data_IF_703843021497
#
_entry.id   IF_703843021497
#
_cell.length_a   1.000
_cell.length_b   1.000
_cell.length_c   1.000
_cell.angle_alpha   90.00
_cell.angle_beta   90.00
_cell.angle_gamma   90.00
#
_symmetry.space_group_name_H-M   'P 1'
#
loop_
_entity.id
_entity.type
_entity.pdbx_description
1 polymer ?
#
# COMPACT_ATOMS: atom_id res chain seq x y z
N UNK A 1 -31.85 -50.28 35.42
CA UNK A 1 -32.83 -49.25 35.23
C UNK A 1 -32.54 -47.80 36.63
N UNK A 2 -31.40 -47.38 36.17
CA UNK A 2 -30.99 -46.37 37.08
C UNK A 2 -30.21 -45.26 36.03
N UNK A 3 -31.17 -44.03 36.39
CA UNK A 3 -31.25 -42.63 35.30
C UNK A 3 -30.10 -42.00 36.25
N UNK A 4 -28.92 -41.23 35.43
CA UNK A 4 -27.78 -40.42 35.86
C UNK A 4 -27.73 -39.17 35.40
N UNK A 5 -28.74 -38.14 36.44
CA UNK A 5 -28.77 -36.83 35.87
C UNK A 5 -27.06 -35.99 35.31
N UNK A 6 -27.45 -35.37 34.11
CA UNK A 6 -26.13 -34.60 33.86
C UNK A 6 -26.33 -33.45 34.49
N UNK A 7 -25.63 -32.82 35.11
CA UNK A 7 -25.74 -31.83 35.73
C UNK A 7 -25.22 -30.88 34.62
N UNK A 8 -25.59 -29.86 34.28
CA UNK A 8 -24.98 -29.17 33.42
C UNK A 8 -24.27 -27.43 34.11
N UNK A 9 -23.02 -27.66 34.41
CA UNK A 9 -22.62 -26.42 35.32
C UNK A 9 -22.41 -25.48 34.10
N UNK A 10 -23.50 -24.81 34.16
CA UNK A 10 -22.39 -23.39 33.61
C UNK A 10 -21.51 -22.36 34.08
N UNK A 11 -20.62 -22.63 33.30
CA UNK A 11 -19.58 -21.82 33.77
C UNK A 11 -19.34 -20.22 32.86
N UNK A 12 -19.93 -18.96 34.10
CA UNK A 12 -19.74 -18.46 33.65
C UNK A 12 -18.22 -17.63 33.72
N UNK A 13 -18.14 -17.29 32.41
CA UNK A 13 -17.05 -16.99 31.76
C UNK A 13 -17.07 -15.37 32.41
N UNK A 14 -16.18 -15.30 33.41
CA UNK A 14 -15.90 -13.96 34.20
C UNK A 14 -15.18 -13.07 32.98
N UNK A 15 -15.76 -11.69 32.50
CA UNK A 15 -14.90 -11.14 32.19
C UNK A 15 -13.83 -10.60 32.57
N UNK A 16 -12.85 -11.14 33.00
CA UNK A 16 -11.57 -10.89 33.60
C UNK A 16 -11.12 -9.67 32.62
N UNK A 17 -10.77 -8.53 32.82
CA UNK A 17 -10.31 -7.60 31.93
C UNK A 17 -8.23 -8.96 32.34
N UNK A 18 -7.79 -9.07 31.53
CA UNK A 18 -6.54 -10.14 31.22
C UNK A 18 -5.96 -8.44 30.74
N UNK A 19 -5.13 -7.95 31.27
CA UNK A 19 -4.29 -7.00 30.68
C UNK A 19 -3.90 -7.95 29.34
N UNK A 20 -3.88 -6.73 28.86
CA UNK A 20 -2.86 -7.13 27.07
C UNK A 20 -1.51 -7.65 27.20
N UNK A 21 -1.02 -8.55 27.13
CA UNK A 21 0.61 -8.20 27.02
C UNK A 21 0.99 -7.31 25.82
N UNK A 22 2.07 -6.59 26.03
CA UNK A 22 2.82 -5.85 24.76
C UNK A 22 3.04 -6.57 24.12
N UNK A 23 2.47 -6.07 22.83
CA UNK A 23 2.66 -7.35 21.43
C UNK A 23 3.61 -5.72 20.13
N UNK A 24 4.38 -6.59 19.28
CA UNK A 24 5.26 -5.84 18.26
C UNK A 24 4.06 -5.02 17.41
N UNK A 25 3.88 -3.86 17.54
CA UNK A 25 3.07 -2.77 16.48
C UNK A 25 3.96 -2.09 15.34
N UNK A 26 3.64 -2.45 14.05
CA UNK A 26 3.73 -2.21 12.84
C UNK A 26 3.01 -0.85 11.97
N UNK A 27 3.45 -0.71 11.24
CA UNK A 27 3.26 0.91 10.63
C UNK A 27 1.70 0.07 10.17
N UNK A 28 0.19 0.95 10.00
CA UNK A 28 -0.75 0.33 9.34
C UNK A 28 -0.28 0.20 7.80
N UNK A 29 0.29 0.74 7.33
CA UNK A 29 0.59 -0.17 5.89
C UNK A 29 0.95 -1.69 5.83
N UNK A 30 1.68 -1.81 6.91
CA UNK A 30 1.92 -3.34 7.66
C UNK A 30 0.83 -3.98 7.30
N UNK A 31 0.32 -3.80 8.97
CA UNK A 31 -0.37 -4.69 9.81
C UNK A 31 -1.33 -4.15 10.20
N UNK A 32 -2.76 -4.63 9.74
CA UNK A 32 -4.26 -3.70 10.52
C UNK A 32 -4.73 -4.50 11.41
N UNK A 33 -5.21 -3.73 12.75
CA UNK A 33 -5.88 -4.19 13.93
C UNK A 33 -6.87 -3.51 14.46
N UNK A 34 -7.87 -3.51 14.95
CA UNK A 34 -8.91 -2.76 15.80
C UNK A 34 -8.51 -1.56 16.42
N UNK A 35 -9.59 -0.82 16.41
CA UNK A 35 -8.95 0.32 17.29
C UNK A 35 -8.92 0.64 18.78
N UNK A 36 -9.91 -0.74 19.55
CA UNK A 36 -9.34 -1.29 21.07
C UNK A 36 -7.89 -1.78 21.21
N UNK A 37 -7.68 -2.69 20.32
CA UNK A 37 -6.22 -3.28 20.51
C UNK A 37 -5.23 -2.17 20.59
N UNK A 38 -5.08 -1.19 19.50
CA UNK A 38 -4.24 0.04 19.88
C UNK A 38 -4.14 0.67 20.74
N UNK A 39 -5.67 1.04 21.63
CA UNK A 39 -5.87 1.70 22.62
C UNK A 39 -5.26 0.77 23.92
N UNK A 40 -5.32 -0.63 23.98
CA UNK A 40 -5.06 -1.64 24.86
C UNK A 40 -3.14 -1.65 24.74
N UNK A 41 -2.57 -1.61 23.29
CA UNK A 41 -1.25 -1.77 23.57
C UNK A 41 -0.58 -0.37 23.75
N UNK A 42 -1.25 0.79 23.73
CA UNK A 42 -1.02 1.97 24.03
C UNK A 42 -0.28 1.87 25.38
N UNK A 43 -1.62 1.44 26.26
CA UNK A 43 -1.55 1.34 27.36
C UNK A 43 -0.48 -0.14 27.95
N UNK A 44 0.01 -0.70 27.06
CA UNK A 44 0.70 -1.73 27.53
C UNK A 44 2.30 -1.44 27.51
N UNK A 45 2.25 -0.65 26.38
CA UNK A 45 3.51 -0.23 26.14
C UNK A 45 4.21 0.62 26.90
N UNK A 46 2.82 1.56 27.22
CA UNK A 46 3.63 2.47 28.22
C UNK A 46 3.86 2.34 29.67
N UNK A 47 3.33 1.41 30.21
CA UNK A 47 3.94 0.56 31.35
C UNK A 47 4.87 -0.32 31.16
N UNK A 48 5.80 -0.50 30.18
CA UNK A 48 7.25 -1.00 29.97
C UNK A 48 7.86 0.39 30.05
N UNK A 49 7.58 1.60 29.43
CA UNK A 49 8.50 2.80 29.35
C UNK A 49 8.24 3.20 31.20
N UNK A 50 7.47 3.15 31.59
CA UNK A 50 6.89 3.51 33.51
C UNK A 50 8.51 2.47 34.18
N UNK A 51 8.30 1.21 33.72
CA UNK A 51 9.62 0.41 34.58
C UNK A 51 11.17 0.74 34.09
N UNK A 52 11.05 0.80 32.73
CA UNK A 52 12.14 1.01 32.04
C UNK A 52 12.44 1.84 30.51
N UNK A 53 12.62 3.25 31.23
CA UNK A 53 12.71 4.39 30.24
C UNK A 53 13.62 3.85 29.23
N UNK A 54 14.97 3.24 29.43
CA UNK A 54 15.79 3.13 28.12
C UNK A 54 15.67 2.43 27.42
N UNK A 55 14.54 1.43 27.68
CA UNK A 55 14.15 0.28 26.78
C UNK A 55 13.71 0.67 25.39
N UNK A 56 14.97 1.08 24.48
CA UNK A 56 14.14 1.46 23.01
C UNK A 56 13.23 0.92 22.05
N UNK A 57 13.47 -0.54 22.22
CA UNK A 57 12.02 -0.98 21.53
C UNK A 57 11.00 -0.71 21.84
N UNK A 58 10.86 -0.58 23.05
CA UNK A 58 9.69 -0.23 23.65
C UNK A 58 9.04 1.15 23.56
N UNK A 59 9.86 2.13 23.43
CA UNK A 59 9.59 3.60 22.41
C UNK A 59 9.26 3.18 21.39
N UNK A 60 9.91 2.33 20.15
CA UNK A 60 9.66 2.47 19.08
C UNK A 60 8.14 1.18 18.85
N UNK A 61 7.73 0.60 19.51
CA UNK A 61 6.93 0.00 19.63
C UNK A 61 5.34 1.07 20.07
N UNK A 62 5.70 1.82 21.08
CA UNK A 62 4.95 2.99 21.78
C UNK A 62 4.51 3.82 20.68
N UNK A 63 5.28 4.72 19.64
CA UNK A 63 5.65 5.63 18.86
C UNK A 63 5.11 5.06 17.57
N UNK A 64 4.74 3.57 17.68
CA UNK A 64 4.27 2.76 15.82
C UNK A 64 2.75 3.09 16.63
N UNK A 65 2.54 2.59 17.84
CA UNK A 65 1.23 2.83 18.19
C UNK A 65 0.21 4.04 18.56
N UNK A 66 1.25 4.77 18.77
CA UNK A 66 0.43 6.48 19.19
C UNK A 66 0.31 7.34 17.24
N UNK A 67 0.93 6.64 16.80
CA UNK A 67 1.33 6.68 15.10
C UNK A 67 0.15 6.59 14.26
N UNK A 68 -0.19 5.44 14.91
CA UNK A 68 -1.65 4.52 14.17
C UNK A 68 -2.82 5.09 14.75
N UNK A 69 -2.81 5.34 16.11
CA UNK A 69 -3.53 6.26 16.64
C UNK A 69 -4.15 7.64 16.57
N UNK A 70 -3.58 8.30 16.02
CA UNK A 70 -3.08 9.72 15.39
C UNK A 70 -4.01 9.83 14.22
N UNK A 71 -4.37 8.84 13.03
CA UNK A 71 -4.69 8.60 12.01
C UNK A 71 -6.19 7.56 12.03
N UNK A 72 -6.64 6.95 12.99
CA UNK A 72 -7.55 5.72 13.00
C UNK A 72 -8.10 5.73 14.45
N UNK A 73 -8.15 6.76 15.21
CA UNK A 73 -8.85 7.06 16.63
C UNK A 73 -10.17 8.14 15.92
N UNK A 74 -10.77 7.62 15.82
CA UNK A 74 -12.28 7.80 15.55
C UNK A 74 -13.28 8.69 16.96
N UNK A 75 -12.51 8.00 17.55
CA UNK A 75 -12.81 8.81 18.85
C UNK A 75 -12.41 10.40 19.52
N UNK A 76 -11.05 10.41 19.01
CA UNK A 76 -10.20 11.76 18.97
C UNK A 76 -10.54 12.65 18.57
N UNK A 77 -11.43 13.54 19.27
CA UNK A 77 -11.64 14.61 18.71
C UNK A 77 -10.81 16.41 18.66
N UNK A 78 -9.53 15.61 18.63
CA UNK A 78 -8.33 16.28 18.71
C UNK A 78 -7.99 16.94 17.66
N UNK A 79 -7.75 18.44 16.95
CA UNK A 79 -7.49 18.79 15.68
C UNK A 79 -6.07 18.37 15.23
N UNK A 80 -5.82 18.47 13.82
CA UNK A 80 -4.45 17.64 12.92
C UNK A 80 -3.44 18.32 13.84
N UNK A 81 -3.46 19.56 13.77
CA UNK A 81 -2.41 20.52 14.76
C UNK A 81 -1.87 19.64 15.82
N UNK A 82 -2.70 19.39 17.12
CA UNK A 82 -3.01 18.69 17.98
C UNK A 82 -2.55 17.88 18.38
N UNK A 83 -3.23 17.16 17.57
CA UNK A 83 -2.38 15.36 17.05
C UNK A 83 -1.14 15.77 17.21
N UNK A 84 -0.46 16.17 15.80
CA UNK A 84 0.85 16.58 15.21
C UNK A 84 1.75 16.48 17.01
N UNK A 85 1.41 18.06 17.21
CA UNK A 85 2.20 18.16 18.86
C UNK A 85 2.16 17.33 19.90
N UNK A 86 1.33 16.34 20.04
CA UNK A 86 1.31 15.50 20.42
C UNK A 86 2.24 14.01 20.27
N UNK A 87 2.73 14.05 18.99
CA UNK A 87 3.56 12.86 18.51
C UNK A 87 4.69 13.98 18.38
N UNK A 88 4.96 14.91 18.26
CA UNK A 88 6.19 15.86 18.64
C UNK A 88 6.89 16.12 19.83
N UNK A 89 5.57 16.20 20.95
CA UNK A 89 6.00 15.86 22.42
C UNK A 89 6.47 14.54 22.77
N UNK A 90 5.96 13.56 22.34
CA UNK A 90 6.77 12.28 22.65
C UNK A 90 7.89 11.80 21.96
N UNK A 91 8.18 12.44 21.12
CA UNK A 91 9.89 12.20 20.11
C UNK A 91 10.38 12.72 21.39
N UNK A 92 10.74 14.29 21.41
CA UNK A 92 11.07 15.51 22.81
C UNK A 92 11.20 14.21 23.84
N UNK A 93 10.15 13.63 24.59
CA UNK A 93 10.40 12.66 25.56
C UNK A 93 11.49 11.46 25.01
N UNK A 94 10.88 10.58 24.44
CA UNK A 94 12.29 9.55 23.64
C UNK A 94 13.64 10.25 23.57
N UNK A 95 13.55 11.20 22.77
CA UNK A 95 15.35 12.05 23.27
C UNK A 95 15.96 12.17 24.23
N UNK A 96 15.48 12.01 25.36
CA UNK A 96 15.63 12.61 26.95
C UNK A 96 16.32 11.37 27.45
N UNK A 97 15.31 9.97 26.67
CA UNK A 97 16.08 8.78 27.16
C UNK A 97 17.09 8.10 26.78
N UNK A 98 16.61 8.18 25.25
CA UNK A 98 17.35 6.84 24.17
C UNK A 98 18.06 7.71 22.97
N UNK A 99 18.91 8.89 22.93
CA UNK A 99 19.21 9.56 21.78
C UNK A 99 20.04 9.15 21.03
N UNK A 100 21.01 8.46 21.56
CA UNK A 100 21.81 7.35 20.96
C UNK A 100 21.54 6.29 19.98
N UNK A 101 20.13 6.04 20.32
CA UNK A 101 19.65 4.66 19.73
C UNK A 101 19.09 4.38 18.66
N UNK A 102 19.02 3.65 17.06
CA UNK A 102 18.74 3.25 16.18
C UNK A 102 17.20 3.63 15.88
N UNK A 103 16.42 3.23 17.19
CA UNK A 103 14.76 3.55 17.16
C UNK A 103 14.86 5.35 17.09
N UNK A 104 15.16 6.31 17.74
CA UNK A 104 15.18 7.39 17.82
C UNK A 104 15.51 7.82 16.98
N UNK A 105 16.86 7.79 16.26
CA UNK A 105 17.59 8.24 14.75
C UNK A 105 16.39 8.12 14.03
N UNK A 106 15.81 7.25 13.91
CA UNK A 106 14.93 6.51 12.72
C UNK A 106 13.72 7.17 13.01
N UNK A 107 13.14 7.45 14.05
CA UNK A 107 11.91 7.86 14.64
C UNK A 107 11.94 9.66 14.26
N UNK A 108 13.06 9.98 14.47
CA UNK A 108 13.36 11.52 14.27
C UNK A 108 13.48 11.39 12.76
N UNK A 109 14.04 11.06 12.00
CA UNK A 109 14.20 10.89 10.63
C UNK A 109 12.80 11.56 10.52
N UNK A 110 11.98 10.33 10.48
CA UNK A 110 10.59 9.95 10.03
C UNK A 110 9.06 11.32 10.01
N UNK A 111 9.61 11.90 11.64
CA UNK A 111 8.60 13.40 11.79
C UNK A 111 9.33 14.27 10.84
N UNK A 112 10.79 14.10 10.14
CA UNK A 112 10.94 15.42 9.34
C UNK A 112 10.46 14.90 7.51
N UNK A 113 9.80 13.97 7.62
CA UNK A 113 8.97 13.47 6.15
C UNK A 113 10.34 13.16 5.52
N UNK A 114 10.35 14.18 4.44
CA UNK A 114 11.47 14.39 3.13
C UNK A 114 12.60 15.12 2.94
N UNK A 115 12.23 15.93 4.39
CA UNK A 115 13.18 17.36 4.84
C UNK A 115 14.67 16.73 4.82
N UNK A 116 15.96 17.38 4.36
CA UNK A 116 16.78 17.08 3.97
C UNK A 116 17.58 17.19 5.45
N UNK A 117 17.29 18.22 6.28
CA UNK A 117 17.80 18.76 7.05
C UNK A 117 17.61 17.41 8.17
N UNK A 118 16.76 16.77 8.19
CA UNK A 118 17.14 15.46 8.89
C UNK A 118 17.69 13.75 8.66
N UNK A 119 18.29 14.19 7.33
CA UNK A 119 19.14 13.06 6.40
C UNK A 119 20.17 12.56 7.68
N UNK A 120 20.92 13.55 8.21
CA UNK A 120 21.94 12.91 9.34
C UNK A 120 21.46 11.95 10.30
N UNK A 121 19.67 11.87 10.99
CA UNK A 121 19.51 11.12 12.02
C UNK A 121 19.33 9.48 11.02
N UNK A 122 18.90 10.00 9.97
CA UNK A 122 18.70 8.75 8.72
C UNK A 122 19.99 7.58 8.70
N UNK A 123 21.36 8.61 8.04
CA UNK A 123 22.85 8.00 8.59
C UNK A 123 22.94 7.61 9.62
N UNK A 124 22.49 8.05 10.75
CA UNK A 124 23.03 7.75 11.92
C UNK A 124 22.33 6.54 12.19
N UNK A 125 21.34 5.96 11.95
CA UNK A 125 20.27 4.72 11.88
C UNK A 125 20.83 3.90 11.90
N UNK A 126 21.42 4.22 10.09
CA UNK A 126 21.93 2.89 9.11
C UNK A 126 23.17 2.86 9.70
N UNK A 127 24.02 3.73 10.77
CA UNK A 127 25.34 3.26 11.33
C UNK A 127 25.35 2.89 12.27
N UNK A 128 24.04 2.82 13.38
CA UNK A 128 24.28 2.01 14.76
C UNK A 128 23.10 0.61 14.34
N UNK A 129 22.53 0.31 13.22
CA UNK A 129 22.20 -1.03 12.41
C UNK A 129 21.94 -0.82 11.38
N UNK A 130 22.94 -1.47 10.94
CA UNK A 130 23.56 -1.68 9.23
C UNK A 130 23.00 -3.01 8.86
N UNK A 131 22.17 -4.09 9.79
CA UNK A 131 22.01 -5.44 9.50
C UNK A 131 19.91 -5.46 9.59
N UNK A 132 19.78 -3.95 9.83
CA UNK A 132 18.15 -3.48 9.95
C UNK A 132 17.65 -3.32 9.02
N UNK A 133 16.16 -3.58 8.64
CA UNK A 133 15.60 -3.44 7.75
C UNK A 133 14.51 -2.64 7.62
N UNK A 134 14.33 -2.04 8.81
CA UNK A 134 13.32 -0.73 8.93
C UNK A 134 13.66 0.60 8.42
N UNK A 135 14.91 0.89 7.94
CA UNK A 135 15.30 1.88 7.28
C UNK A 135 14.80 1.67 5.62
N UNK A 136 14.80 1.18 5.55
CA UNK A 136 15.23 0.42 3.66
C UNK A 136 13.79 1.07 2.86
N UNK A 137 12.51 1.24 3.55
CA UNK A 137 11.70 2.13 2.68
C UNK A 137 12.35 3.78 2.35
N UNK A 138 13.00 3.88 3.33
CA UNK A 138 13.70 5.41 3.39
C UNK A 138 14.89 5.32 2.40
N UNK A 139 15.72 4.84 2.35
CA UNK A 139 16.71 3.86 1.63
C UNK A 139 16.56 4.24 -0.05
N UNK A 140 15.14 3.50 0.18
CA UNK A 140 14.55 2.94 -1.19
C UNK A 140 14.26 4.77 -2.20
N UNK A 141 13.86 5.16 -1.25
CA UNK A 141 12.92 6.49 -1.71
C UNK A 141 13.98 7.83 -2.25
N UNK A 142 15.48 7.62 -1.04
CA UNK A 142 16.05 8.95 -1.51
C UNK A 142 16.67 7.62 -2.82
N UNK A 143 17.10 7.01 -2.89
CA UNK A 143 17.75 6.44 -4.31
C UNK A 143 16.53 6.92 -5.64
N UNK A 144 14.85 6.79 -5.07
CA UNK A 144 14.18 7.31 -6.19
C UNK A 144 14.18 8.79 -6.59
N UNK A 145 14.45 9.63 -5.16
CA UNK A 145 14.46 10.71 -5.64
C UNK A 145 15.17 11.58 -6.05
N UNK A 146 16.42 10.83 -5.81
CA UNK A 146 18.04 11.22 -6.44
C UNK A 146 17.84 10.86 -8.13
N UNK A 147 16.58 9.85 -8.32
CA UNK A 147 17.18 9.34 -9.47
C UNK A 147 18.35 8.53 -9.70
N UNK A 148 18.92 7.66 -8.47
CA UNK A 148 20.22 6.50 -8.28
C UNK A 148 19.08 5.62 -8.58
N UNK A 149 18.71 5.05 -9.61
CA UNK A 149 17.69 3.56 -9.75
C UNK A 149 18.63 2.38 -9.25
N UNK A 150 20.36 2.38 -9.18
CA UNK A 150 20.84 1.25 -8.69
C UNK A 150 20.87 1.20 -7.01
N UNK A 151 20.84 2.15 -6.30
CA UNK A 151 20.87 2.32 -5.20
C UNK A 151 19.17 2.12 -4.97
N UNK A 152 18.35 2.96 -5.21
CA UNK A 152 17.17 2.07 -5.12
C UNK A 152 16.91 0.48 -5.13
N UNK A 153 17.27 0.31 -6.33
CA UNK A 153 17.38 -1.41 -6.08
C UNK A 153 17.51 -2.05 -5.31
N UNK A 154 18.39 -1.51 -5.07
CA UNK A 154 20.10 -2.47 -4.37
C UNK A 154 19.20 -2.15 -2.79
N UNK A 155 18.23 -1.32 -2.61
CA UNK A 155 18.01 -1.59 -0.85
C UNK A 155 16.59 -2.03 -1.42
N UNK A 156 15.88 -2.59 -2.34
CA UNK A 156 14.59 -2.97 -2.10
C UNK A 156 14.80 -4.68 -2.16
N UNK A 157 16.01 -4.67 -3.15
CA UNK A 157 16.31 -6.35 -2.81
C UNK A 157 16.60 -6.61 -1.02
N UNK A 158 17.75 -5.72 -0.65
CA UNK A 158 17.88 -5.81 0.82
C UNK A 158 16.47 -6.11 1.79
N UNK A 159 15.28 -5.01 1.04
CA UNK A 159 14.14 -5.38 2.32
C UNK A 159 13.06 -6.79 1.65
N UNK A 160 13.40 -7.00 0.57
CA UNK A 160 13.07 -8.27 0.45
C UNK A 160 13.59 -10.25 0.77
N UNK A 161 14.91 -9.53 0.63
CA UNK A 161 16.16 -10.80 1.39
C UNK A 161 15.74 -10.37 3.04
N UNK A 162 15.25 -9.47 3.44
CA UNK A 162 15.04 -9.13 5.05
C UNK A 162 13.55 -10.18 5.30
N UNK A 163 12.47 -10.45 4.14
CA UNK A 163 11.47 -10.48 4.27
C UNK A 163 10.41 -9.76 4.59
N UNK A 164 10.68 -8.68 4.63
CA UNK A 164 10.17 -7.35 4.62
C UNK A 164 9.13 -6.59 3.80
N UNK A 165 8.96 -7.65 2.72
CA UNK A 165 7.83 -7.40 1.29
C UNK A 165 6.63 -8.62 1.84
N UNK A 166 5.59 -7.74 1.75
CA UNK A 166 4.15 -8.90 1.73
C UNK A 166 4.65 -9.68 0.27
N UNK A 167 4.61 -11.07 0.49
CA UNK A 167 4.63 -11.88 -0.73
C UNK A 167 3.57 -12.10 -1.67
N UNK A 168 2.12 -11.72 -0.83
CA UNK A 168 1.08 -11.65 -1.73
C UNK A 168 0.94 -9.93 -2.72
N UNK A 169 1.29 -9.18 -1.71
CA UNK A 169 1.09 -7.86 -2.49
C UNK A 169 2.49 -8.30 -3.73
N UNK A 170 3.85 -8.81 -3.75
CA UNK A 170 4.21 -9.21 -4.89
C UNK A 170 3.70 -10.12 -5.63
N UNK A 171 2.65 -10.80 -5.41
CA UNK A 171 1.66 -11.72 -6.77
C UNK A 171 1.00 -10.71 -7.21
N UNK A 172 0.17 -9.83 -6.47
CA UNK A 172 -0.56 -9.22 -6.82
C UNK A 172 0.08 -7.59 -7.89
N UNK A 173 1.36 -7.03 -7.38
CA UNK A 173 2.08 -6.51 -8.63
C UNK A 173 2.13 -6.85 -9.63
N UNK A 174 3.07 -8.31 -9.70
CA UNK A 174 3.65 -8.95 -10.56
C UNK A 174 2.67 -9.11 -11.69
N UNK A 175 1.24 -9.22 -11.05
CA UNK A 175 0.10 -9.57 -12.45
C UNK A 175 -0.37 -7.96 -12.52
N UNK A 176 -0.22 -7.29 -11.99
CA UNK A 176 -0.29 -5.46 -12.03
C UNK A 176 0.91 -5.32 -13.76
N UNK A 177 2.12 -5.32 -13.18
CA UNK A 177 3.45 -5.29 -14.19
C UNK A 177 3.25 -5.75 -15.25
N UNK A 178 2.80 -7.47 -15.74
CA UNK A 178 2.58 -8.18 -16.31
C UNK A 178 1.19 -8.20 -17.27
N UNK A 179 0.31 -7.47 -16.93
CA UNK A 179 -0.64 -6.78 -17.62
C UNK A 179 -0.17 -5.44 -18.60
N UNK A 180 0.48 -4.84 -18.35
CA UNK A 180 1.29 -3.43 -18.94
C UNK A 180 1.47 -3.84 -20.35
N UNK A 181 1.15 -3.29 -20.95
CA UNK A 181 1.84 -2.61 -22.42
C UNK A 181 3.60 -2.85 -22.27
N UNK A 182 4.63 -2.86 -23.46
CA UNK A 182 5.81 -2.71 -23.44
C UNK A 182 6.53 -1.31 -23.12
N UNK A 183 7.12 -1.01 -22.43
CA UNK A 183 7.88 0.40 -21.86
C UNK A 183 6.62 1.29 -21.42
N UNK A 184 5.46 0.67 -20.81
CA UNK A 184 4.22 1.84 -20.01
C UNK A 184 5.09 2.29 -19.27
N UNK A 185 4.41 3.28 -18.43
CA UNK A 185 4.19 3.91 -17.47
C UNK A 185 2.99 3.59 -16.49
N UNK A 186 3.27 3.65 -15.27
CA UNK A 186 2.68 2.73 -13.87
C UNK A 186 2.20 3.72 -12.86
N UNK A 187 1.24 4.41 -13.02
CA UNK A 187 0.63 5.26 -11.87
C UNK A 187 0.35 4.47 -10.78
N UNK A 188 0.74 4.84 -9.58
CA UNK A 188 0.44 3.96 -8.01
C UNK A 188 0.61 4.69 -6.84
N UNK A 189 -0.40 4.57 -5.82
CA UNK A 189 -0.36 5.00 -4.86
C UNK A 189 0.70 5.16 -3.32
N UNK A 190 0.67 4.44 -2.98
CA UNK A 190 1.23 4.12 -1.87
C UNK A 190 2.41 2.68 -1.61
N UNK A 191 2.80 2.79 -0.62
CA UNK A 191 3.59 2.07 -0.32
C UNK A 191 3.55 0.24 -1.28
N UNK A 192 2.24 0.32 -0.93
CA UNK A 192 2.06 -1.38 -1.07
C UNK A 192 2.01 -1.87 -2.78
N UNK A 193 1.88 -0.59 -3.48
CA UNK A 193 1.78 -0.71 -4.92
C UNK A 193 2.64 -0.69 -5.65
N UNK A 194 3.86 0.34 -4.76
CA UNK A 194 5.11 0.92 -5.34
C UNK A 194 6.14 0.31 -4.87
N UNK A 195 6.60 0.02 -3.92
CA UNK A 195 7.57 -1.10 -3.66
C UNK A 195 7.71 -2.26 -3.82
N UNK A 196 6.64 -2.82 -3.91
CA UNK A 196 6.63 -4.43 -4.58
C UNK A 196 6.99 -4.37 -5.93
N UNK A 197 6.45 -3.81 -6.54
CA UNK A 197 6.78 -3.20 -7.95
C UNK A 197 8.58 -3.21 -8.91
N UNK A 198 8.78 -2.32 -7.43
CA UNK A 198 9.88 -1.62 -7.20
C UNK A 198 11.35 -3.04 -6.94
N UNK A 199 10.69 -3.89 -6.50
CA UNK A 199 11.67 -5.30 -5.49
C UNK A 199 11.55 -6.22 -7.46
N UNK A 200 10.22 -6.14 -7.87
CA UNK A 200 10.35 -7.00 -9.24
C UNK A 200 10.97 -6.77 -10.10
N UNK A 201 11.02 -5.21 -10.26
CA UNK A 201 12.02 -4.60 -11.08
C UNK A 201 13.74 -4.73 -11.07
N UNK A 202 13.85 -5.01 -9.75
CA UNK A 202 15.21 -5.07 -9.44
C UNK A 202 15.67 -6.67 -9.15
N UNK A 203 14.54 -7.58 -9.62
CA UNK A 203 14.86 -8.61 -9.86
C UNK A 203 14.53 -9.43 -11.36
N UNK A 204 14.45 -8.21 -11.99
CA UNK A 204 15.04 -8.27 -13.82
C UNK A 204 13.40 -8.45 -14.17
N UNK A 205 12.19 -8.36 -13.56
CA UNK A 205 10.81 -8.79 -14.24
C UNK A 205 10.35 -7.10 -14.71
N UNK A 206 9.94 -6.85 -15.92
CA UNK A 206 9.55 -5.49 -16.15
C UNK A 206 10.20 -4.28 -15.81
N UNK A 207 11.70 -4.40 -16.45
CA UNK A 207 12.17 -3.65 -16.29
C UNK A 207 12.16 -2.46 -17.03
N UNK A 208 11.28 -2.38 -18.27
CA UNK A 208 11.06 -1.30 -19.20
C UNK A 208 9.78 -0.69 -18.65
N UNK A 209 9.32 -1.13 -17.62
CA UNK A 209 7.85 -0.54 -17.29
C UNK A 209 8.99 0.97 -16.11
N UNK A 210 8.25 2.40 -16.15
CA UNK A 210 8.00 3.47 -15.49
C UNK A 210 7.21 3.51 -14.32
N UNK A 211 7.51 3.23 -13.07
CA UNK A 211 6.66 2.98 -11.80
C UNK A 211 6.80 4.18 -11.54
N UNK A 212 5.94 5.58 -11.29
CA UNK A 212 5.25 6.37 -10.58
C UNK A 212 4.78 6.70 -9.63
N UNK A 213 4.65 6.96 -8.67
CA UNK A 213 4.06 6.88 -7.03
C UNK A 213 3.77 8.52 -6.91
N UNK A 214 2.36 8.43 -6.71
CA UNK A 214 1.42 9.50 -6.94
C UNK A 214 2.12 10.59 -6.13
N UNK A 215 2.44 10.25 -4.76
CA UNK A 215 2.67 11.02 -3.53
C UNK A 215 4.24 11.71 -3.65
N UNK A 216 4.97 10.44 -4.08
CA UNK A 216 6.49 11.14 -4.55
C UNK A 216 6.36 12.00 -5.99
N UNK A 217 5.75 12.08 -7.00
CA UNK A 217 5.73 12.72 -7.91
C UNK A 217 5.19 14.60 -7.16
N UNK A 218 4.55 14.11 -6.36
CA UNK A 218 4.41 15.32 -5.62
C UNK A 218 5.85 16.61 -4.80
N UNK A 219 7.13 16.09 -5.36
CA UNK A 219 7.89 16.75 -5.17
C UNK A 219 9.04 17.11 -6.05
N UNK A 220 8.71 18.43 -6.11
CA UNK A 220 9.57 19.32 -7.50
C UNK A 220 10.72 18.62 -7.82
N UNK A 221 12.19 19.00 -6.95
CA UNK A 221 12.77 18.54 -7.29
C UNK A 221 13.51 17.02 -8.00
N UNK A 222 11.85 15.79 -7.48
CA UNK A 222 11.88 14.53 -8.11
C UNK A 222 11.19 14.63 -9.58
N UNK A 223 10.04 15.41 -9.60
CA UNK A 223 9.38 15.64 -10.71
C UNK A 223 9.75 15.99 -11.81
N UNK A 224 10.89 17.09 -11.68
CA UNK A 224 11.57 17.74 -12.36
C UNK A 224 12.85 16.92 -13.56
N UNK A 225 13.14 16.07 -12.34
CA UNK A 225 14.49 14.75 -13.01
C UNK A 225 13.43 14.18 -13.48
N UNK A 226 12.27 13.64 -13.46
CA UNK A 226 11.73 12.21 -14.00
C UNK A 226 11.17 12.84 -14.99
N UNK A 227 10.37 14.04 -15.25
CA UNK A 227 9.86 14.31 -16.29
C UNK A 227 10.88 14.65 -17.63
N UNK A 228 11.87 15.25 -17.25
CA UNK A 228 13.50 15.69 -17.89
C UNK A 228 13.39 14.23 -18.75
N UNK A 229 13.82 13.20 -17.81
CA UNK A 229 14.38 11.77 -18.24
C UNK A 229 13.30 11.43 -18.82
N UNK A 230 11.88 11.55 -18.97
CA UNK A 230 10.83 10.79 -19.80
C UNK A 230 10.65 12.02 -21.11
N UNK A 231 11.21 13.02 -21.25
CA UNK A 231 11.39 13.91 -22.33
C UNK A 231 9.71 13.98 -22.75
N UNK A 232 9.48 14.84 -20.94
CA UNK A 232 8.00 15.16 -20.86
C UNK A 232 7.75 16.82 -20.79
N UNK A 233 6.76 17.50 -21.40
CA UNK A 233 6.55 18.91 -20.74
C UNK A 233 6.64 18.94 -19.09
N UNK A 234 7.32 20.22 -18.83
CA UNK A 234 7.08 20.56 -17.33
C UNK A 234 6.29 20.45 -16.61
N UNK A 235 5.95 19.76 -15.55
CA UNK A 235 4.83 20.31 -14.73
C UNK A 235 4.49 20.51 -13.61
N UNK A 236 4.45 22.10 -13.32
CA UNK A 236 4.38 22.90 -11.99
C UNK A 236 3.49 22.63 -11.22
N UNK A 237 4.04 22.47 -9.54
CA UNK A 237 2.77 22.07 -8.73
C UNK A 237 1.73 23.28 -9.16
N UNK A 238 0.07 22.97 -8.47
CA UNK A 238 -0.59 24.27 -8.37
C UNK A 238 -0.07 24.70 -6.84
N UNK A 239 -0.17 26.19 -6.46
CA UNK A 239 -0.59 26.93 -5.57
C UNK A 239 -1.04 26.43 -4.20
N UNK A 240 -0.95 25.91 -2.90
CA UNK A 240 -1.59 25.42 -1.87
C UNK A 240 -1.86 26.30 -0.96
N UNK A 241 -2.46 27.27 -1.25
CA UNK A 241 -3.10 28.40 -0.04
C UNK A 241 -3.98 28.12 0.29
N UNK A 242 -4.84 27.01 0.03
CA UNK A 242 -5.66 26.84 0.73
C UNK A 242 -6.49 25.41 0.59
N UNK A 243 -7.87 25.28 1.67
CA UNK A 243 -7.55 23.60 1.86
C UNK A 243 -8.81 22.92 1.23
N UNK A 244 -9.67 23.78 0.65
CA UNK A 244 -10.66 23.10 -0.38
C UNK A 244 -9.91 23.06 -1.61
N UNK A 245 -9.24 24.09 -1.73
CA UNK A 245 -8.13 24.43 -3.21
C UNK A 245 -7.35 23.26 -3.13
N UNK A 246 -6.91 23.12 -2.14
CA UNK A 246 -5.92 21.92 -2.15
C UNK A 246 -6.47 20.51 -2.96
N UNK A 247 -7.85 20.52 -2.65
CA UNK A 247 -8.55 18.82 -2.93
C UNK A 247 -8.46 19.20 -4.41
N UNK A 248 -9.17 19.89 -5.22
CA UNK A 248 -9.23 20.26 -6.45
C UNK A 248 -8.24 20.58 -7.39
N UNK A 249 -7.13 21.20 -6.79
CA UNK A 249 -5.89 21.29 -7.22
C UNK A 249 -4.81 20.23 -7.58
N UNK A 250 -5.28 19.43 -6.61
CA UNK A 250 -4.42 18.01 -6.36
C UNK A 250 -5.39 16.99 -7.68
N UNK A 251 -6.80 17.03 -7.82
CA UNK A 251 -7.61 16.31 -8.73
C UNK A 251 -6.62 16.77 -10.26
N UNK A 252 -6.93 18.37 -10.34
CA UNK A 252 -6.36 18.53 -11.43
C UNK A 252 -4.34 18.80 -12.16
N UNK A 253 -4.06 18.36 -11.09
CA UNK A 253 -2.59 17.93 -10.93
C UNK A 253 -2.63 16.86 -11.86
N UNK A 254 -3.37 15.70 -11.26
CA UNK A 254 -3.11 14.01 -11.51
C UNK A 254 -4.20 14.37 -12.96
N UNK A 255 -4.90 14.37 -13.68
CA UNK A 255 -5.17 15.18 -14.66
C UNK A 255 -3.96 15.57 -15.60
N UNK A 256 -3.60 16.78 -15.23
CA UNK A 256 -2.90 17.37 -16.05
C UNK A 256 -1.30 16.35 -16.36
N UNK A 257 -0.87 15.66 -15.05
CA UNK A 257 0.16 14.84 -15.41
C UNK A 257 -0.25 13.52 -16.04
N UNK A 258 -1.54 12.93 -15.96
CA UNK A 258 -1.70 12.16 -17.46
C UNK A 258 -1.87 12.79 -18.71
N UNK A 259 -2.42 13.80 -18.65
CA UNK A 259 -1.88 14.18 -20.81
C UNK A 259 -0.06 14.39 -20.69
N UNK A 260 0.08 15.34 -19.57
CA UNK A 260 1.59 15.72 -20.04
C UNK A 260 2.43 14.42 -20.14
N UNK A 261 2.44 13.37 -19.29
CA UNK A 261 2.90 11.72 -19.65
C UNK A 261 2.86 11.34 -20.84
N UNK A 262 1.05 11.28 -21.26
CA UNK A 262 0.35 10.32 -22.52
C UNK A 262 0.95 11.07 -23.44
N UNK A 263 1.20 12.66 -23.64
CA UNK A 263 1.68 13.60 -24.91
C UNK A 263 3.58 13.52 -24.97
N UNK A 264 4.04 12.81 -24.08
CA UNK A 264 5.73 12.78 -24.37
C UNK A 264 5.83 12.06 -25.58
N UNK A 265 7.13 12.97 -25.94
CA UNK A 265 8.08 12.51 -26.83
C UNK A 265 8.90 11.28 -27.34
N UNK A 266 8.97 10.18 -26.00
CA UNK A 266 9.27 9.09 -26.25
C UNK A 266 8.14 8.38 -26.45
N UNK A 267 6.43 8.84 -26.33
CA UNK A 267 5.56 8.00 -26.77
C UNK A 267 5.60 6.72 -25.00
N UNK A 268 4.38 5.90 -25.84
CA UNK A 268 4.00 4.96 -24.92
C UNK A 268 2.95 4.87 -23.96
N UNK A 269 2.27 3.78 -23.76
CA UNK A 269 1.33 3.76 -22.84
C UNK A 269 1.40 4.44 -21.31
N UNK A 270 0.28 5.05 -20.87
CA UNK A 270 0.15 5.34 -19.66
C UNK A 270 -0.93 5.01 -18.48
N UNK A 271 -0.94 3.82 -17.49
CA UNK A 271 -1.51 2.91 -16.91
C UNK A 271 -1.81 4.05 -15.59
N UNK A 272 -2.59 3.42 -14.94
CA UNK A 272 -3.19 3.71 -13.45
C UNK A 272 -3.63 2.27 -12.88
N UNK A 273 -2.89 2.16 -11.52
CA UNK A 273 -3.20 0.93 -10.96
C UNK A 273 -4.58 1.15 -10.17
N UNK A 274 -5.23 0.09 -10.44
CA UNK A 274 -6.51 0.08 -9.62
C UNK A 274 -6.52 0.40 -8.51
N UNK A 275 -5.70 0.06 -7.28
CA UNK A 275 -4.68 0.51 -6.46
C UNK A 275 -5.06 2.54 -6.23
N UNK A 276 -4.53 3.20 -7.72
CA UNK A 276 -4.82 4.58 -7.49
C UNK A 276 -5.60 4.88 -8.07
N UNK A 277 -6.62 4.26 -8.78
CA UNK A 277 -7.60 5.07 -9.40
C UNK A 277 -8.31 5.74 -8.70
N UNK A 278 -9.02 5.31 -7.26
CA UNK A 278 -9.64 6.19 -6.37
C UNK A 278 -8.97 6.92 -5.56
N UNK A 279 -8.25 7.52 -6.07
CA UNK A 279 -7.30 8.96 -5.94
C UNK A 279 -7.84 10.37 -6.32
N UNK A 280 -8.66 9.89 -7.28
CA UNK A 280 -9.75 11.53 -7.83
C UNK A 280 -9.23 11.44 -8.95
N UNK A 281 -8.69 10.80 -9.38
CA UNK A 281 -8.99 10.97 -11.08
C UNK A 281 -10.35 11.31 -12.00
N UNK A 282 -10.58 12.16 -12.52
CA UNK A 282 -11.51 13.18 -12.47
C UNK A 282 -12.36 12.31 -14.10
N UNK A 283 -13.85 12.58 -13.88
CA UNK A 283 -14.88 12.01 -14.99
C UNK A 283 -14.35 12.73 -16.52
N UNK A 284 -13.57 13.89 -16.61
CA UNK A 284 -13.16 14.60 -17.70
C UNK A 284 -12.10 13.60 -18.29
N UNK A 285 -11.30 12.24 -17.70
CA UNK A 285 -10.34 11.49 -18.68
C UNK A 285 -10.80 10.12 -18.23
N UNK A 286 -12.08 9.96 -17.84
CA UNK A 286 -12.61 9.04 -17.50
C UNK A 286 -13.52 8.15 -18.63
N UNK A 287 -14.02 9.00 -19.50
CA UNK A 287 -13.96 8.22 -21.09
C UNK A 287 -12.78 7.67 -21.69
N UNK A 288 -11.48 8.14 -21.39
CA UNK A 288 -10.59 7.83 -22.04
C UNK A 288 -9.76 6.77 -21.21
N UNK A 289 -10.33 6.02 -19.98
CA UNK A 289 -9.69 5.34 -19.35
C UNK A 289 -10.31 3.35 -19.57
N UNK A 290 -9.28 2.80 -20.01
CA UNK A 290 -9.88 1.32 -20.62
C UNK A 290 -9.62 0.14 -19.68
N UNK A 291 -10.29 -0.04 -19.09
CA UNK A 291 -10.32 -1.53 -17.78
C UNK A 291 -9.22 -2.90 -18.27
N UNK A 292 -7.88 -2.66 -18.70
CA UNK A 292 -6.92 -3.84 -19.13
C UNK A 292 -7.06 -4.76 -18.09
N UNK A 293 -7.09 -5.49 -17.04
CA UNK A 293 -6.44 -5.66 -15.78
C UNK A 293 -6.63 -5.12 -14.72
N UNK A 294 -5.52 -5.36 -14.02
CA UNK A 294 -5.31 -4.46 -12.95
C UNK A 294 -4.97 -3.28 -13.04
N UNK A 295 -5.21 -2.60 -14.02
CA UNK A 295 -4.69 -1.34 -13.92
C UNK A 295 -5.82 -0.71 -15.33
N UNK A 296 -6.17 0.79 -15.54
CA UNK A 296 -6.61 1.54 -16.44
C UNK A 296 -5.76 1.85 -17.48
N UNK A 297 -5.79 1.75 -18.83
CA UNK A 297 -4.80 1.90 -19.51
C UNK A 297 -5.33 3.88 -20.25
N UNK A 298 -4.86 4.58 -19.83
CA UNK A 298 -5.30 5.56 -20.33
C UNK A 298 -5.07 6.32 -21.74
N UNK A 299 -6.14 6.36 -23.43
CA UNK A 299 -5.69 6.78 -24.30
C UNK A 299 -7.44 7.38 -25.03
N UNK A 300 -6.58 8.03 -25.89
CA UNK A 300 -7.93 8.63 -26.56
C UNK A 300 -8.11 7.60 -28.10
N UNK A 301 -7.70 6.54 -28.28
CA UNK A 301 -7.69 6.06 -29.31
C UNK A 301 -8.75 4.78 -28.22
N UNK A 302 -9.48 4.01 -29.23
CA UNK A 302 -10.50 3.13 -28.81
C UNK A 302 -9.43 1.70 -28.93
N UNK A 303 -10.02 0.82 -28.08
CA UNK A 303 -9.47 -0.24 -27.62
C UNK A 303 -10.18 -1.23 -26.99
N UNK A 304 -9.59 -2.38 -27.63
CA UNK A 304 -10.53 -3.73 -26.96
C UNK A 304 -10.48 -4.39 -25.50
N UNK A 305 -10.64 -3.59 -24.75
CA UNK A 305 -10.27 -3.56 -23.58
C UNK A 305 -10.98 -5.04 -22.82
N UNK A 306 -11.82 -5.68 -23.28
CA UNK A 306 -11.82 -7.37 -23.24
C UNK A 306 -10.86 -8.18 -23.62
N UNK A 307 -10.92 -7.95 -25.13
CA UNK A 307 -9.43 -8.48 -25.44
C UNK A 307 -7.93 -8.45 -24.94
N UNK A 308 -7.87 -7.58 -24.10
CA UNK A 308 -6.49 -7.30 -23.67
C UNK A 308 -7.45 -8.14 -21.98
N UNK A 309 -8.44 -7.86 -21.29
CA UNK A 309 -8.56 -8.56 -20.11
C UNK A 309 -8.59 -10.31 -20.52
N UNK A 310 -9.32 -11.00 -21.34
CA UNK A 310 -8.45 -12.22 -21.66
C UNK A 310 -6.96 -12.36 -21.80
N UNK A 311 -6.58 -12.06 -22.67
CA UNK A 311 -4.90 -12.16 -22.44
C UNK A 311 -4.36 -12.24 -21.12
N UNK A 312 -4.32 -10.94 -20.15
CA UNK A 312 -4.27 -10.77 -18.97
C UNK A 312 -4.35 -12.20 -18.38
N UNK A 313 -5.52 -12.13 -18.01
CA UNK A 313 -5.84 -13.24 -16.95
C UNK A 313 -5.76 -14.69 -17.36
N UNK A 314 -5.59 -15.14 -18.43
CA UNK A 314 -5.77 -16.50 -19.30
C UNK A 314 -4.09 -16.49 -19.56
N UNK A 315 -3.49 -15.76 -19.57
CA UNK A 315 -1.97 -15.95 -20.20
C UNK A 315 -0.83 -15.31 -19.15
N UNK A 316 -1.29 -13.96 -18.66
CA UNK A 316 0.24 -13.37 -18.23
C UNK A 316 0.11 -13.88 -16.63
N UNK A 317 -1.26 -13.03 -16.04
CA UNK A 317 -1.39 -13.79 -14.07
C UNK A 317 -1.33 -14.77 -14.11
N UNK A 318 -0.25 -14.74 -12.83
CA UNK A 318 0.51 -15.93 -11.59
C UNK A 318 -1.21 -16.03 -11.05
N UNK A 319 -1.96 -16.84 -11.44
CA UNK A 319 -3.46 -16.35 -10.06
C UNK A 319 -3.66 -17.68 -9.22
N UNK A 320 -2.63 -18.48 -8.83
CA UNK A 320 -2.67 -19.82 -7.92
C UNK A 320 -2.53 -19.56 -6.61
N UNK A 321 -1.65 -17.93 -6.34
CA UNK A 321 -2.14 -17.65 -5.39
C UNK A 321 -3.26 -17.18 -4.58
N UNK A 322 -4.33 -16.47 -5.67
CA UNK A 322 -5.59 -16.82 -5.31
C UNK A 322 -6.66 -17.73 -4.52
N UNK A 323 -6.18 -18.91 -5.61
CA UNK A 323 -6.68 -20.53 -4.84
C UNK A 323 -6.57 -20.42 -3.34
N UNK A 324 -4.86 -20.59 -3.50
CA UNK A 324 -4.37 -21.19 -2.16
C UNK A 324 -3.22 -20.28 -2.15
N UNK A 325 -3.11 -19.29 -1.18
CA UNK A 325 -1.62 -18.92 -0.88
C UNK A 325 -0.95 -20.37 -0.10
N UNK A 326 0.33 -20.53 -0.43
CA UNK A 326 1.43 -21.34 -0.09
C UNK A 326 2.49 -20.69 0.89
N UNK A 327 2.21 -19.43 1.56
CA UNK A 327 2.92 -18.63 2.13
C UNK A 327 2.18 -17.99 3.39
N UNK A 328 2.79 -17.57 4.43
CA UNK A 328 2.19 -16.91 5.54
C UNK A 328 2.72 -15.37 4.80
N UNK A 329 1.69 -14.55 5.61
CA UNK A 329 2.15 -13.15 5.23
C UNK A 329 1.14 -12.67 6.59
N UNK A 330 2.18 -11.61 7.01
CA UNK A 330 1.63 -10.62 8.45
C UNK A 330 0.82 -9.30 7.68
N UNK A 331 0.85 -9.18 6.27
CA UNK A 331 -0.37 -7.91 6.25
C UNK A 331 -1.32 -8.76 4.73
N UNK A 332 -1.49 -10.28 5.45
CA UNK A 332 -2.81 -10.79 4.88
C UNK A 332 -3.97 -10.20 4.90
N UNK A 333 -4.79 -9.22 5.99
CA UNK A 333 -5.96 -8.68 5.48
C UNK A 333 -5.95 -7.49 4.62
N UNK A 334 -4.44 -6.95 4.53
CA UNK A 334 -4.28 -5.86 3.62
C UNK A 334 -4.18 -6.56 2.10
N UNK A 335 -3.55 -7.54 2.12
CA UNK A 335 -3.25 -8.50 0.92
C UNK A 335 -4.62 -9.00 0.06
N UNK A 336 -5.83 -9.09 1.15
CA UNK A 336 -7.45 -9.46 0.84
C UNK A 336 -8.10 -8.31 0.32
N UNK A 337 -7.63 -7.03 0.89
CA UNK A 337 -8.06 -5.52 0.15
C UNK A 337 -7.92 -5.35 -1.10
N UNK A 338 -6.17 -5.41 -0.98
CA UNK A 338 -5.83 -5.10 -2.41
C UNK A 338 -6.06 -6.11 -3.63
N UNK A 339 -6.36 -7.67 -3.12
CA UNK A 339 -7.07 -8.46 -4.05
C UNK A 339 -8.60 -8.41 -4.29
N UNK A 340 -9.38 -7.44 -3.81
CA UNK A 340 -10.20 -6.78 -3.79
C UNK A 340 -10.41 -6.07 -5.54
N UNK A 341 -9.29 -5.75 -5.99
CA UNK A 341 -9.02 -4.90 -7.33
C UNK A 341 -9.50 -6.19 -8.30
N UNK A 342 -9.04 -7.04 -8.13
CA UNK A 342 -9.56 -8.83 -9.46
C UNK A 342 -11.09 -8.55 -9.31
N UNK A 343 -11.79 -7.97 -8.65
CA UNK A 343 -13.36 -8.03 -8.62
C UNK A 343 -14.11 -7.64 -9.81
N UNK A 344 -13.88 -6.42 -9.76
CA UNK A 344 -14.64 -5.34 -11.28
C UNK A 344 -13.83 -6.36 -12.67
N UNK A 345 -12.75 -6.49 -12.88
CA UNK A 345 -11.85 -7.39 -14.11
C UNK A 345 -12.95 -8.46 -13.84
N UNK A 346 -12.72 -9.37 -13.16
CA UNK A 346 -13.04 -11.04 -12.89
C UNK A 346 -14.46 -10.98 -13.27
N UNK A 347 -15.60 -10.10 -13.01
CA UNK A 347 -16.81 -10.17 -13.31
C UNK A 347 -17.35 -9.48 -14.63
N UNK A 348 -16.72 -8.42 -15.26
CA UNK A 348 -16.74 -8.25 -16.93
C UNK A 348 -16.52 -9.93 -17.34
N UNK A 349 -15.12 -10.43 -17.15
CA UNK A 349 -14.98 -11.32 -17.82
C UNK A 349 -15.69 -12.83 -17.68
N UNK A 350 -16.50 -13.24 -16.51
CA UNK A 350 -17.35 -14.11 -16.09
C UNK A 350 -18.76 -14.01 -16.96
N UNK A 351 -19.10 -12.57 -17.14
CA UNK A 351 -20.01 -11.73 -18.01
C UNK A 351 -19.95 -12.34 -19.82
N UNK A 352 -18.86 -11.55 -19.98
CA UNK A 352 -18.41 -11.87 -21.31
C UNK A 352 -18.41 -13.60 -21.97
N UNK A 353 -17.69 -14.47 -20.83
CA UNK A 353 -17.76 -15.82 -20.81
C UNK A 353 -18.93 -16.16 -20.87
N UNK A 354 -19.38 -15.99 -20.26
CA UNK A 354 -21.36 -16.75 -20.01
C UNK A 354 -22.18 -16.10 -21.40
N UNK A 355 -21.45 -14.64 -22.02
CA UNK A 355 -22.75 -14.37 -23.18
C UNK A 355 -22.12 -15.06 -24.51
N UNK A 356 -20.62 -14.86 -24.08
CA UNK A 356 -20.03 -16.01 -25.66
C UNK A 356 -20.58 -17.49 -25.59
N UNK A 357 -20.84 -17.96 -24.82
CA UNK A 357 -20.91 -19.41 -24.19
C UNK A 357 -19.47 -20.69 -23.95
N UNK A 358 -18.49 -19.48 -23.61
CA UNK A 358 -17.67 -20.29 -23.17
C UNK A 358 -17.56 -20.88 -21.85
N UNK A 359 -18.15 -21.96 -21.42
CA UNK A 359 -18.92 -22.08 -19.97
C UNK A 359 -17.98 -22.77 -18.77
N UNK A 360 -17.25 -23.70 -19.27
CA UNK A 360 -15.85 -23.81 -18.87
C UNK A 360 -14.83 -22.35 -18.14
N UNK A 361 -14.53 -21.22 -18.79
CA UNK A 361 -14.20 -20.06 -18.38
C UNK A 361 -15.17 -19.71 -17.51
N UNK A 362 -16.35 -19.56 -17.84
CA UNK A 362 -17.34 -18.91 -16.71
C UNK A 362 -17.08 -19.59 -15.47
N UNK A 363 -17.34 -20.71 -15.43
CA UNK A 363 -17.16 -21.59 -14.09
C UNK A 363 -15.90 -20.93 -13.39
N UNK A 364 -14.47 -20.87 -14.23
CA UNK A 364 -13.05 -20.64 -14.10
C UNK A 364 -13.17 -19.65 -13.30
N UNK A 365 -13.95 -18.20 -14.17
CA UNK A 365 -13.86 -16.87 -13.42
C UNK A 365 -14.50 -17.11 -12.08
N UNK A 366 -15.74 -17.64 -11.96
CA UNK A 366 -16.50 -17.89 -11.18
C UNK A 366 -15.74 -18.34 -9.37
N UNK A 367 -15.58 -19.48 -9.99
CA UNK A 367 -14.28 -20.08 -8.50
C UNK A 367 -13.02 -18.95 -8.41
N UNK A 368 -12.53 -18.15 -9.10
CA UNK A 368 -11.65 -17.13 -8.85
C UNK A 368 -12.29 -15.84 -7.94
N UNK A 369 -13.79 -15.53 -8.71
CA UNK A 369 -14.46 -14.25 -7.78
C UNK A 369 -14.65 -14.85 -6.31
N UNK A 370 -15.55 -16.11 -6.18
CA UNK A 370 -15.49 -16.35 -4.61
C UNK A 370 -14.22 -16.09 -4.12
N UNK A 371 -13.57 -17.13 -4.15
CA UNK A 371 -12.11 -17.32 -3.63
C UNK A 371 -11.20 -15.49 -3.45
N UNK A 372 -11.20 -14.95 -4.46
CA UNK A 372 -11.15 -13.15 -4.48
C UNK A 372 -11.89 -12.05 -3.36
N UNK A 373 -13.19 -12.52 -3.17
CA UNK A 373 -14.15 -12.12 -3.06
C UNK A 373 -14.42 -12.47 -1.25
N UNK A 374 -13.87 -13.81 -0.90
CA UNK A 374 -14.29 -14.50 0.72
C UNK A 374 -13.66 -13.23 1.74
N UNK A 375 -14.83 -13.21 2.59
CA UNK A 375 -14.30 -12.18 3.99
C UNK A 375 -13.86 -10.71 3.42
N UNK A 376 -14.22 -10.22 2.20
CA UNK A 376 -14.05 -9.14 1.76
C UNK A 376 -15.24 -8.29 2.15
N UNK A 377 -15.40 -7.11 1.82
CA UNK A 377 -16.89 -5.86 1.57
C UNK A 377 -17.80 -6.20 0.47
N UNK A 378 -16.97 -6.82 -0.51
CA UNK A 378 -17.44 -7.02 -1.73
C UNK A 378 -18.28 -8.58 -2.34
N UNK A 379 -18.26 -9.49 -1.08
CA UNK A 379 -18.47 -10.74 -0.99
C UNK A 379 -19.99 -10.71 -1.82
N UNK A 380 -20.92 -10.11 -1.10
CA UNK A 380 -22.26 -10.38 -1.16
C UNK A 380 -22.44 -9.86 -2.35
N UNK A 381 -21.90 -9.02 -2.60
CA UNK A 381 -22.48 -7.75 -3.85
C UNK A 381 -22.13 -9.37 -5.41
N UNK A 382 -20.53 -10.05 -5.16
CA UNK A 382 -20.27 -10.75 -6.38
C UNK A 382 -21.30 -12.03 -6.00
N UNK A 383 -21.73 -12.37 -4.94
CA UNK A 383 -22.62 -13.49 -4.94
C UNK A 383 -24.06 -13.46 -5.29
N UNK A 384 -24.82 -12.11 -5.23
CA UNK A 384 -25.65 -11.65 -5.71
C UNK A 384 -25.31 -11.73 -7.52
N UNK A 385 -24.64 -11.26 -7.79
CA UNK A 385 -24.19 -10.83 -8.80
C UNK A 385 -24.21 -12.82 -9.80
N UNK A 386 -23.29 -13.30 -9.16
CA UNK A 386 -23.19 -14.93 -9.93
C UNK A 386 -24.46 -15.88 -9.46
N UNK A 387 -25.74 -14.96 -8.81
CA UNK A 387 -26.71 -15.82 -8.88
C UNK A 387 -27.40 -15.60 -9.65
N UNK A 388 -27.61 -13.87 -10.43
CA UNK A 388 -28.40 -13.50 -11.02
C UNK A 388 -28.16 -13.52 -12.89
N UNK A 389 -26.79 -13.92 -12.99
CA UNK A 389 -25.94 -14.48 -13.87
C UNK A 389 -25.49 -15.89 -13.76
#
# INVERSE_FOLDING_TARGET
MIRLLFIFSFLLSGTGINAQHPEPVYSFARVHKPLPWYKEQAAAWRKVLDKDAKNAQAWYYYYYTQRNLRFRDSDDNRTAAEKEQAITALIAEMEKHIPETYEYNLIKYMSGGLDSKYDSYLQRAVALGPDRAEHLDFLINKGELSRDVKARNLNAMKKFQAGNISTGMLYYNYNVLMGLAPNAILLTAGDNDTYPAWVLQAQGIRTDVTVINLSLIEIDDYREKLLKELNASPLPLPSWDHHEARNMARKDFKNKLLTTLSGRKAGGPVYIGLTAAGEGFEDTVEENLYLTGLAYLYTAKSVDDIALLKKNFEQEYALDYIDKPLYQDISGELVRMVNGNYVVPMLKLFDHYKTAGESGKAEWMKKKLLAVSEGSPQESEVKKHLAAN
#
